data_IF_085248918596
#
_entry.id   IF_085248918596
#
_cell.length_a   1.000
_cell.length_b   1.000
_cell.length_c   1.000
_cell.angle_alpha   90.00
_cell.angle_beta   90.00
_cell.angle_gamma   90.00
#
_symmetry.space_group_name_H-M   'P 1'
#
loop_
_entity.id
_entity.type
_entity.pdbx_description
1 polymer ?
#
# COMPACT_ATOMS: atom_id res chain seq x y z
N UNK A 1 13.07 -49.81 -7.32
CA UNK A 1 12.39 -49.57 -6.05
C UNK A 1 12.48 -49.34 -5.11
N UNK A 2 11.58 -48.54 -5.01
CA UNK A 2 11.83 -47.52 -3.48
C UNK A 2 10.68 -47.50 -2.77
N UNK A 3 10.58 -47.45 -1.49
CA UNK A 3 9.47 -47.96 -0.62
C UNK A 3 8.34 -46.52 -0.28
N UNK A 4 7.55 -46.39 -0.82
CA UNK A 4 6.15 -45.60 -0.12
C UNK A 4 6.43 -45.58 1.64
N UNK A 5 6.07 -44.12 1.86
CA UNK A 5 5.21 -44.02 3.42
C UNK A 5 4.72 -43.20 3.56
N UNK A 6 3.18 -43.53 4.03
CA UNK A 6 2.29 -42.82 4.32
C UNK A 6 2.16 -42.12 6.02
N UNK A 7 1.51 -41.22 5.92
CA UNK A 7 0.63 -40.75 7.52
C UNK A 7 0.07 -39.27 6.86
N UNK A 8 -1.23 -39.35 7.13
CA UNK A 8 -2.42 -39.65 8.03
C UNK A 8 -2.88 -38.08 8.79
N UNK A 9 -4.03 -38.15 8.47
CA UNK A 9 -4.46 -36.77 8.63
C UNK A 9 -5.56 -36.98 10.51
N UNK A 10 -5.32 -35.74 10.71
CA UNK A 10 -6.46 -35.90 11.98
C UNK A 10 -6.59 -34.23 12.12
N UNK A 11 -8.32 -34.32 12.28
CA UNK A 11 -9.23 -33.09 12.44
C UNK A 11 -10.07 -33.46 13.97
N UNK A 12 -10.21 -32.18 14.59
CA UNK A 12 -10.69 -32.23 15.72
C UNK A 12 -11.17 -30.33 15.88
N UNK A 13 -12.71 -30.39 16.58
CA UNK A 13 -13.44 -29.83 16.67
C UNK A 13 -13.94 -29.02 17.93
N UNK A 14 -14.37 -27.64 17.67
CA UNK A 14 -15.10 -27.04 18.99
C UNK A 14 -14.80 -26.32 20.24
N UNK A 15 -14.97 -25.33 20.66
CA UNK A 15 -15.73 -25.39 21.94
C UNK A 15 -15.82 -23.68 22.09
N UNK A 16 -16.69 -23.63 22.17
CA UNK A 16 -18.04 -22.23 22.66
C UNK A 16 -17.61 -21.69 23.98
N UNK A 17 -17.00 -21.16 24.55
CA UNK A 17 -17.18 -20.02 25.82
C UNK A 17 -18.13 -18.66 25.77
N UNK A 18 -19.79 -19.50 26.16
CA UNK A 18 -20.63 -18.43 26.61
C UNK A 18 -21.10 -18.31 28.15
N UNK A 19 -20.09 -17.53 28.85
CA UNK A 19 -20.46 -17.34 30.38
C UNK A 19 -20.78 -15.99 31.02
N UNK A 20 -22.15 -15.67 31.10
CA UNK A 20 -22.68 -14.95 32.08
C UNK A 20 -23.33 -15.94 32.94
N UNK A 21 -23.83 -15.34 34.43
CA UNK A 21 -24.65 -15.32 35.38
C UNK A 21 -25.33 -14.18 35.78
N UNK A 22 -26.64 -13.82 35.62
CA UNK A 22 -27.64 -13.11 36.11
C UNK A 22 -27.43 -12.83 37.78
N UNK A 23 -27.97 -11.92 38.42
CA UNK A 23 -28.27 -11.72 39.69
C UNK A 23 -30.09 -11.13 39.51
N UNK A 24 -30.94 -11.73 39.98
CA UNK A 24 -32.47 -11.27 39.43
C UNK A 24 -33.03 -10.39 40.97
N UNK A 25 -33.75 -9.37 40.99
CA UNK A 25 -34.56 -9.08 42.15
C UNK A 25 -34.86 -7.82 42.08
N UNK A 26 -36.19 -7.82 43.04
CA UNK A 26 -37.57 -7.57 42.46
C UNK A 26 -38.37 -6.71 42.23
N UNK A 27 -39.51 -7.02 41.96
CA UNK A 27 -40.50 -6.63 41.10
C UNK A 27 -41.41 -5.39 42.07
N UNK A 28 -41.98 -4.44 41.87
CA UNK A 28 -43.51 -4.24 41.72
C UNK A 28 -43.88 -3.22 41.08
N UNK A 29 -44.87 -3.13 40.31
CA UNK A 29 -46.11 -1.89 39.93
C UNK A 29 -45.96 -1.10 38.55
N UNK A 30 -46.93 -1.18 38.01
CA UNK A 30 -47.08 -0.78 36.44
C UNK A 30 -47.76 1.09 37.04
N UNK A 31 -47.14 2.06 36.29
CA UNK A 31 -47.78 2.78 35.26
C UNK A 31 -47.46 2.99 33.82
N UNK A 32 -48.32 2.87 32.69
CA UNK A 32 -48.21 3.67 32.01
C UNK A 32 -50.07 4.17 31.26
N UNK A 33 -50.00 4.63 30.18
CA UNK A 33 -49.31 5.73 29.44
C UNK A 33 -49.62 6.84 30.30
N UNK A 34 -48.79 8.40 29.76
CA UNK A 34 -49.42 9.14 27.92
C UNK A 34 -48.17 10.09 28.15
N UNK A 35 -47.97 10.25 26.86
CA UNK A 35 -47.20 11.36 26.52
C UNK A 35 -45.85 11.72 26.28
N UNK A 36 -44.69 12.28 26.19
CA UNK A 36 -44.40 12.42 24.41
C UNK A 36 -43.00 12.41 24.12
N UNK A 37 -42.90 12.77 22.99
CA UNK A 37 -41.48 12.15 22.26
C UNK A 37 -40.67 13.47 22.63
N UNK A 38 -39.66 12.64 22.57
CA UNK A 38 -37.42 12.84 22.51
C UNK A 38 -37.64 14.36 22.11
N UNK A 39 -36.20 14.76 22.13
CA UNK A 39 -34.91 14.07 22.54
C UNK A 39 -33.86 14.26 23.63
N UNK A 40 -32.66 14.18 24.08
CA UNK A 40 -31.67 14.09 24.55
C UNK A 40 -31.13 14.89 25.03
N UNK A 41 -30.83 14.96 26.45
CA UNK A 41 -30.00 16.09 27.17
C UNK A 41 -28.25 16.02 26.44
N UNK A 42 -27.36 16.90 27.26
CA UNK A 42 -26.50 18.02 26.41
C UNK A 42 -25.65 17.56 25.82
N UNK A 43 -25.20 17.52 24.85
CA UNK A 43 -23.43 17.74 24.58
C UNK A 43 -23.23 19.09 25.05
N UNK A 44 -21.71 19.33 24.99
CA UNK A 44 -21.03 19.94 26.05
C UNK A 44 -21.14 20.79 24.49
N UNK A 45 -21.30 21.97 24.71
CA UNK A 45 -20.96 22.96 23.66
C UNK A 45 -19.90 23.98 24.68
N UNK A 46 -18.40 24.12 24.26
CA UNK A 46 -18.11 24.86 24.46
C UNK A 46 -17.05 25.09 23.29
N UNK A 47 -17.54 26.15 22.90
CA UNK A 47 -17.08 26.75 21.64
C UNK A 47 -16.05 28.32 22.36
N UNK A 48 -15.19 27.98 22.26
CA UNK A 48 -14.06 29.50 22.18
C UNK A 48 -12.58 28.78 21.65
N UNK A 49 -12.36 29.76 20.53
CA UNK A 49 -11.36 29.78 19.91
C UNK A 49 -10.13 30.32 21.04
N UNK A 50 -8.85 30.06 20.73
CA UNK A 50 -7.73 30.84 20.60
C UNK A 50 -7.05 30.71 19.27
N UNK A 51 -6.86 31.33 18.84
CA UNK A 51 -5.76 31.98 17.71
C UNK A 51 -4.56 31.78 17.72
N UNK A 52 -4.08 30.88 16.75
CA UNK A 52 -2.66 31.28 16.56
C UNK A 52 -2.09 31.34 15.15
N UNK A 53 -2.41 32.65 14.79
CA UNK A 53 -1.65 33.61 13.67
C UNK A 53 -0.62 32.85 12.87
N UNK A 54 -1.54 31.87 11.71
CA UNK A 54 -0.74 31.59 10.81
C UNK A 54 -0.73 33.19 9.45
N UNK A 55 0.59 33.52 9.15
CA UNK A 55 0.91 34.59 8.18
C UNK A 55 0.72 33.53 7.01
N UNK A 56 -0.60 33.75 6.37
CA UNK A 56 -0.74 33.39 4.99
C UNK A 56 -0.29 34.43 4.06
N UNK A 57 1.02 34.00 3.51
CA UNK A 57 2.15 35.12 2.48
C UNK A 57 0.97 34.79 1.34
N UNK A 58 0.38 36.60 0.70
CA UNK A 58 -0.28 36.58 -0.56
C UNK A 58 0.19 35.15 -1.35
N UNK A 59 -1.22 35.58 -1.81
CA UNK A 59 -1.13 34.18 -3.21
C UNK A 59 -0.35 35.23 -4.01
N UNK A 60 1.06 35.29 -4.41
CA UNK A 60 1.79 35.13 -5.44
C UNK A 60 0.97 34.67 -6.47
N UNK A 61 0.75 35.49 -7.40
CA UNK A 61 -0.64 35.42 -8.77
C UNK A 61 1.35 34.57 -9.40
N UNK A 62 1.65 33.29 -9.53
CA UNK A 62 2.38 32.93 -10.69
C UNK A 62 1.46 32.80 -11.66
N UNK A 63 1.98 34.23 -12.74
CA UNK A 63 1.92 33.58 -14.07
C UNK A 63 2.41 32.12 -14.42
N UNK A 64 1.47 31.55 -14.68
CA UNK A 64 1.30 30.34 -15.44
C UNK A 64 1.54 30.20 -16.84
N UNK A 65 2.68 31.10 -17.26
CA UNK A 65 3.19 30.67 -18.78
C UNK A 65 2.61 29.48 -19.10
N UNK A 66 1.74 28.99 -19.87
CA UNK A 66 1.41 27.74 -20.43
C UNK A 66 2.64 27.94 -21.62
N UNK A 67 3.94 27.50 -20.92
CA UNK A 67 4.72 26.85 -21.82
C UNK A 67 4.41 25.29 -22.66
N UNK A 68 4.24 25.67 -23.90
CA UNK A 68 4.37 24.41 -24.41
C UNK A 68 5.50 23.37 -24.00
N UNK A 69 5.62 22.54 -22.76
CA UNK A 69 6.09 21.19 -22.08
C UNK A 69 6.12 20.66 -23.72
N UNK A 70 7.32 21.27 -24.62
CA UNK A 70 7.96 19.66 -25.69
C UNK A 70 7.49 18.25 -25.51
N UNK A 71 5.79 17.84 -25.70
CA UNK A 71 5.65 16.43 -25.62
C UNK A 71 7.27 15.27 -25.69
N UNK A 72 7.81 15.13 -24.91
CA UNK A 72 8.76 14.17 -25.62
C UNK A 72 8.03 12.97 -25.49
N UNK A 73 7.64 12.62 -27.06
CA UNK A 73 7.05 11.14 -27.41
C UNK A 73 8.35 10.25 -26.88
N UNK A 74 8.74 9.82 -25.88
CA UNK A 74 10.12 8.73 -26.13
C UNK A 74 9.58 7.04 -27.34
N UNK A 75 10.08 6.86 -28.16
CA UNK A 75 9.77 6.29 -29.36
C UNK A 75 9.83 4.52 -27.98
N UNK A 76 8.89 3.71 -28.90
CA UNK A 76 8.94 2.58 -28.10
C UNK A 76 9.95 1.50 -28.40
N UNK A 77 10.38 0.81 -27.58
CA UNK A 77 11.37 0.46 -28.10
C UNK A 77 12.94 0.84 -27.02
N UNK A 78 12.91 2.27 -26.99
CA UNK A 78 13.78 2.98 -26.07
C UNK A 78 14.32 2.36 -24.59
N UNK A 79 15.47 1.70 -24.43
CA UNK A 79 16.20 1.16 -23.29
C UNK A 79 16.48 2.73 -22.07
N UNK A 80 16.03 1.98 -21.31
CA UNK A 80 16.80 2.65 -19.47
C UNK A 80 17.19 2.18 -18.44
N UNK A 81 18.43 3.27 -18.17
CA UNK A 81 19.04 1.81 -16.91
C UNK A 81 17.55 2.22 -15.40
N UNK A 82 17.85 1.01 -14.95
CA UNK A 82 17.36 0.46 -13.66
C UNK A 82 18.05 1.33 -12.62
N UNK A 83 18.04 0.91 -11.13
CA UNK A 83 18.53 1.19 -9.96
C UNK A 83 19.74 0.53 -9.60
N UNK A 84 20.29 -0.45 -10.61
CA UNK A 84 21.77 -1.13 -10.59
C UNK A 84 22.37 -1.78 -9.07
N UNK A 85 21.43 -1.68 -8.70
CA UNK A 85 21.78 -2.42 -6.74
C UNK A 85 22.74 -3.87 -6.91
N UNK A 86 23.68 -3.86 -6.43
CA UNK A 86 24.42 -5.76 -6.55
C UNK A 86 25.35 -5.70 -5.78
N UNK A 87 25.70 -7.06 -5.39
CA UNK A 87 26.54 -7.22 -4.72
C UNK A 87 26.56 -6.84 -3.03
N UNK A 88 27.48 -6.13 -2.61
CA UNK A 88 27.90 -5.44 -0.59
C UNK A 88 26.59 -4.63 -0.74
N UNK A 89 25.88 -3.62 -1.04
CA UNK A 89 25.14 -2.89 -1.71
C UNK A 89 23.43 -3.64 -1.68
N UNK A 90 23.28 -4.67 -2.20
CA UNK A 90 22.47 -5.58 -2.16
C UNK A 90 22.15 -6.03 -1.13
N UNK A 91 23.01 -6.80 -0.37
CA UNK A 91 23.12 -7.37 0.62
C UNK A 91 22.62 -6.73 2.08
N UNK A 92 23.15 -5.14 1.81
CA UNK A 92 22.91 -4.90 3.07
C UNK A 92 21.19 -4.05 2.89
N UNK A 93 20.84 -3.43 1.89
CA UNK A 93 19.32 -3.54 1.37
C UNK A 93 18.38 -4.85 2.01
N UNK A 94 19.31 -6.11 1.38
CA UNK A 94 18.57 -7.21 1.87
C UNK A 94 17.97 -7.30 3.44
N UNK A 95 18.92 -6.91 4.36
CA UNK A 95 19.36 -6.31 5.57
C UNK A 95 18.09 -5.62 5.88
N UNK A 96 18.06 -4.51 5.77
CA UNK A 96 17.62 -3.55 5.83
C UNK A 96 15.97 -4.26 6.00
N UNK A 97 15.38 -4.41 4.62
CA UNK A 97 14.15 -5.45 4.34
C UNK A 97 14.02 -6.30 5.52
N UNK A 98 14.80 -7.07 5.86
CA UNK A 98 15.01 -8.30 6.62
C UNK A 98 14.58 -7.79 7.77
N UNK A 99 14.83 -6.16 8.63
CA UNK A 99 14.19 -5.48 9.72
C UNK A 99 13.49 -5.11 9.62
N UNK A 100 12.42 -4.86 8.90
CA UNK A 100 11.34 -4.24 8.45
C UNK A 100 11.56 -2.86 7.72
N UNK A 101 12.63 -2.32 7.38
CA UNK A 101 12.32 -1.41 6.51
C UNK A 101 12.36 -1.54 4.85
N UNK A 102 11.31 -0.94 4.59
CA UNK A 102 10.83 -1.01 3.02
C UNK A 102 10.20 -2.12 2.27
N UNK A 103 9.68 -2.63 3.51
CA UNK A 103 8.91 -4.46 3.21
C UNK A 103 8.17 -4.40 2.25
N UNK A 104 7.95 -3.43 1.08
CA UNK A 104 7.13 -3.15 -0.20
C UNK A 104 8.45 -4.10 -1.50
N UNK A 105 9.75 -4.25 -1.18
CA UNK A 105 10.96 -4.61 -2.04
C UNK A 105 10.58 -6.20 -1.85
N UNK A 106 9.81 -6.76 -0.99
CA UNK A 106 9.56 -8.14 -1.40
C UNK A 106 8.32 -8.33 -2.41
N UNK A 107 7.69 -7.18 -3.05
CA UNK A 107 7.10 -7.15 -3.81
C UNK A 107 7.44 -6.92 -4.86
N UNK A 108 7.19 -7.37 -5.89
CA UNK A 108 7.88 -7.21 -7.27
C UNK A 108 7.23 -5.99 -8.26
N UNK A 109 5.69 -5.88 -7.54
CA UNK A 109 4.82 -5.12 -8.24
C UNK A 109 4.70 -3.35 -7.50
N UNK A 110 5.38 -3.88 -6.67
CA UNK A 110 5.32 -2.56 -5.32
C UNK A 110 6.52 -1.83 -5.65
N UNK A 111 7.50 -2.85 -6.17
CA UNK A 111 8.97 -2.02 -6.55
C UNK A 111 8.81 -1.54 -8.26
N UNK A 112 8.20 -2.18 -8.89
CA UNK A 112 7.57 -1.55 -10.29
C UNK A 112 6.98 -0.24 -10.26
N UNK A 113 6.07 -0.24 -9.59
CA UNK A 113 4.89 0.99 -8.93
C UNK A 113 5.88 2.06 -8.34
N UNK A 114 6.85 1.82 -7.21
CA UNK A 114 7.63 2.88 -6.77
C UNK A 114 8.58 3.31 -7.58
N UNK A 115 8.89 2.39 -8.19
CA UNK A 115 10.06 3.51 -9.41
C UNK A 115 9.66 4.20 -10.79
N UNK A 116 8.26 3.55 -11.07
CA UNK A 116 7.77 4.33 -12.31
C UNK A 116 7.25 5.53 -11.29
N UNK A 117 6.79 5.73 -10.32
CA UNK A 117 6.18 6.59 -9.68
C UNK A 117 7.66 7.53 -9.23
N UNK A 118 8.39 7.43 -8.62
CA UNK A 118 9.81 8.05 -8.58
C UNK A 118 10.72 8.61 -9.70
N UNK A 119 10.60 8.02 -10.66
CA UNK A 119 10.97 8.04 -12.18
C UNK A 119 10.65 9.15 -13.07
N UNK A 120 9.09 8.25 -12.95
CA UNK A 120 8.28 9.03 -14.17
C UNK A 120 6.85 10.13 -14.13
N UNK A 121 6.83 9.95 -12.53
CA UNK A 121 5.86 10.53 -11.49
C UNK A 121 4.35 10.25 -11.44
N UNK A 122 4.33 9.13 -12.19
CA UNK A 122 2.96 8.05 -12.10
C UNK A 122 2.74 7.55 -10.70
N UNK A 123 1.84 8.40 -10.22
CA UNK A 123 1.55 8.20 -8.57
C UNK A 123 0.24 6.77 -8.85
N UNK A 124 -0.63 6.61 -9.33
CA UNK A 124 -1.65 5.59 -10.47
C UNK A 124 -1.47 4.72 -11.12
N UNK A 125 0.21 4.67 -11.53
CA UNK A 125 0.18 3.10 -12.45
C UNK A 125 -0.25 1.91 -11.92
N UNK A 126 -0.64 1.98 -13.36
CA UNK A 126 -1.56 0.15 -13.08
C UNK A 126 0.02 -1.18 -13.96
N UNK A 127 0.61 -1.68 -12.45
CA UNK A 127 1.33 -2.82 -13.12
C UNK A 127 0.58 -4.07 -13.25
N UNK A 128 0.95 -5.10 -13.96
CA UNK A 128 0.74 -6.16 -14.48
C UNK A 128 2.30 -6.42 -15.15
N UNK A 129 2.38 -8.51 -14.80
CA UNK A 129 2.76 -9.69 -14.63
C UNK A 129 3.41 -9.49 -15.76
N UNK A 130 3.90 -9.73 -16.94
CA UNK A 130 4.47 -10.25 -17.94
C UNK A 130 4.80 -11.85 -17.64
N UNK A 131 5.92 -12.01 -16.95
CA UNK A 131 6.93 -13.05 -16.13
C UNK A 131 7.29 -12.88 -14.66
N UNK A 132 7.98 -13.92 -14.74
CA UNK A 132 8.31 -13.65 -13.04
C UNK A 132 9.16 -12.68 -12.61
N UNK A 133 9.86 -11.81 -13.79
CA UNK A 133 10.75 -11.06 -13.66
C UNK A 133 10.60 -10.02 -14.56
N UNK A 134 9.53 -9.38 -15.28
CA UNK A 134 9.15 -8.54 -15.96
C UNK A 134 7.17 -8.08 -15.58
N UNK A 135 7.77 -6.75 -15.78
CA UNK A 135 6.40 -5.97 -15.09
C UNK A 135 6.25 -4.92 -15.87
N UNK A 136 4.99 -5.21 -16.68
CA UNK A 136 4.59 -3.69 -17.46
C UNK A 136 3.73 -3.23 -16.44
N UNK A 137 4.70 -1.29 -16.90
CA UNK A 137 4.10 -0.13 -15.98
C UNK A 137 3.22 0.65 -16.76
N UNK A 138 1.78 0.70 -16.84
CA UNK A 138 1.18 1.93 -17.88
C UNK A 138 0.65 3.16 -16.66
N UNK A 139 1.41 4.13 -17.17
CA UNK A 139 0.94 5.49 -16.16
C UNK A 139 -0.57 5.93 -16.72
N UNK A 140 -0.69 7.19 -16.21
CA UNK A 140 -2.00 7.26 -16.16
C UNK A 140 -2.40 8.28 -17.67
N UNK A 141 -1.36 8.44 -18.20
CA UNK A 141 -1.46 9.18 -19.69
C UNK A 141 -1.67 7.94 -20.83
N UNK A 142 -1.53 6.82 -20.04
CA UNK A 142 -1.57 5.69 -21.24
C UNK A 142 -0.49 5.64 -21.94
N UNK A 143 1.00 5.64 -21.12
CA UNK A 143 2.15 5.42 -21.54
C UNK A 143 2.22 4.43 -20.82
N UNK A 144 3.43 3.03 -21.24
CA UNK A 144 3.68 2.02 -21.05
C UNK A 144 5.30 2.19 -21.01
N UNK A 145 5.91 1.30 -19.62
CA UNK A 145 7.04 0.89 -19.83
C UNK A 145 7.39 -0.56 -19.38
N UNK A 146 7.76 -1.16 -20.21
CA UNK A 146 8.36 -2.59 -19.61
C UNK A 146 9.55 -2.62 -18.72
N UNK A 147 9.75 -3.47 -17.54
CA UNK A 147 10.67 -3.23 -16.58
C UNK A 147 10.90 -4.63 -15.98
N UNK A 148 12.33 -4.93 -16.44
CA UNK A 148 13.30 -6.09 -15.56
C UNK A 148 13.46 -6.32 -14.57
N UNK A 149 12.82 -7.24 -13.58
CA UNK A 149 13.36 -6.83 -11.82
C UNK A 149 14.38 -8.33 -12.06
N UNK A 150 15.15 -7.93 -10.71
CA UNK A 150 15.93 -9.11 -10.36
C UNK A 150 16.10 -9.21 -8.68
N UNK A 151 16.73 -10.04 -8.39
CA UNK A 151 16.54 -10.40 -7.02
C UNK A 151 18.40 -10.91 -6.93
N UNK A 152 18.95 -9.45 -6.77
CA UNK A 152 20.30 -9.56 -6.48
C UNK A 152 21.08 -10.42 -5.50
N UNK A 153 20.44 -10.19 -4.42
CA UNK A 153 20.65 -10.95 -3.10
C UNK A 153 19.97 -11.82 -2.37
N UNK A 154 19.09 -12.43 -2.81
CA UNK A 154 18.82 -13.89 -2.45
C UNK A 154 17.38 -14.19 -3.57
N UNK A 155 17.54 -15.30 -3.63
CA UNK A 155 16.26 -15.57 -4.71
C UNK A 155 14.97 -15.86 -4.10
N UNK A 156 13.89 -15.80 -4.22
CA UNK A 156 12.83 -16.86 -3.48
C UNK A 156 12.00 -15.46 -2.93
N UNK A 157 10.80 -15.90 -2.42
CA UNK A 157 10.09 -15.25 -1.68
C UNK A 157 10.48 -14.08 -0.51
N UNK A 158 11.70 -14.27 -0.23
CA UNK A 158 12.55 -13.40 0.90
C UNK A 158 13.38 -12.62 0.40
N UNK A 159 13.49 -12.74 -1.44
CA UNK A 159 14.36 -11.94 -2.05
C UNK A 159 13.92 -10.33 -2.21
N UNK A 160 15.07 -9.25 -2.19
CA UNK A 160 14.85 -8.05 -2.29
C UNK A 160 14.68 -7.94 -3.94
N UNK A 161 13.54 -7.19 -4.85
CA UNK A 161 13.32 -7.08 -6.25
C UNK A 161 14.10 -5.72 -6.16
N UNK A 162 14.83 -5.49 -7.67
CA UNK A 162 15.39 -4.40 -7.95
C UNK A 162 14.96 -4.43 -9.53
N UNK A 163 14.93 -2.58 -9.85
CA UNK A 163 14.67 -2.80 -11.28
C UNK A 163 16.09 -2.40 -11.85
N UNK A 164 16.35 -3.62 -12.81
CA UNK A 164 17.69 -3.63 -13.74
C UNK A 164 18.19 -3.09 -14.69
N UNK A 165 16.52 -3.15 -15.70
CA UNK A 165 16.65 -2.34 -16.70
C UNK A 165 15.08 -1.92 -16.93
N UNK A 166 14.67 -1.52 -18.46
CA UNK A 166 13.42 -1.36 -18.75
C UNK A 166 13.13 -0.92 -20.11
N UNK A 167 12.40 -0.83 -21.06
CA UNK A 167 12.23 0.17 -22.15
C UNK A 167 10.32 0.55 -22.26
N UNK A 168 10.49 1.67 -23.15
CA UNK A 168 9.67 2.26 -23.67
C UNK A 168 8.42 1.03 -24.45
N UNK A 169 7.10 0.82 -24.22
CA UNK A 169 6.08 0.30 -24.48
C UNK A 169 5.50 1.13 -26.04
#
# INVERSE_FOLDING_TARGET
MIPVAAGAAVAAVTACTSGSPASEGPDTVGRRPISAPMPAGPIPSDTASAALTARVPAPLTATVTSGLSPVVTTAAGTPFDGEHVSGPAAERLQQAVDAGRQPWRLDEDAVARAFVSARFGWSQATVTGNSESVRVATGPDGRGVTLALVQPARVGDGGIWVVESGHWN
#
